data_IF_767321940708
#
_entry.id   IF_767321940708
#
_cell.length_a   1.000
_cell.length_b   1.000
_cell.length_c   1.000
_cell.angle_alpha   90.00
_cell.angle_beta   90.00
_cell.angle_gamma   90.00
#
_symmetry.space_group_name_H-M   'P 1'
#
loop_
_entity.id
_entity.type
_entity.pdbx_description
1 polymer ?
#
# COMPACT_ATOMS: atom_id res chain seq x y z
N UNK A 1 3.32 0.10 28.99
CA UNK A 1 3.46 1.98 28.55
C UNK A 1 2.83 2.70 29.48
N UNK A 2 1.81 2.51 29.80
CA UNK A 2 1.49 3.46 30.81
C UNK A 2 2.24 3.78 32.60
N UNK A 3 3.10 2.81 32.52
CA UNK A 3 4.02 2.64 33.96
C UNK A 3 5.34 3.71 32.94
N UNK A 4 5.82 3.50 32.20
CA UNK A 4 7.23 4.34 31.10
C UNK A 4 6.67 6.00 31.43
N UNK A 5 5.23 5.90 30.84
CA UNK A 5 4.83 7.28 30.71
C UNK A 5 4.73 8.00 31.94
N UNK A 6 4.36 7.80 32.92
CA UNK A 6 4.61 8.56 34.49
C UNK A 6 6.25 8.14 35.04
N UNK A 7 7.43 7.88 34.13
CA UNK A 7 8.29 8.49 34.52
C UNK A 7 9.28 9.56 33.48
N UNK A 8 8.40 9.60 32.39
CA UNK A 8 8.55 10.98 31.54
C UNK A 8 8.00 11.95 32.27
N UNK A 9 9.04 13.56 32.29
CA UNK A 9 8.27 14.49 32.32
C UNK A 9 7.10 15.07 31.31
N UNK A 10 6.19 15.50 32.11
CA UNK A 10 4.98 15.94 31.41
C UNK A 10 5.15 16.61 30.03
N UNK A 11 6.20 17.85 30.29
CA UNK A 11 6.68 18.63 28.60
C UNK A 11 6.69 17.57 27.78
N UNK A 12 8.31 16.64 27.95
CA UNK A 12 9.12 15.56 27.11
C UNK A 12 7.75 14.68 26.48
N UNK A 13 6.70 13.95 27.78
CA UNK A 13 6.04 13.52 26.86
C UNK A 13 4.89 14.04 25.82
N UNK A 14 4.46 15.30 25.97
CA UNK A 14 4.03 15.90 25.17
C UNK A 14 4.81 16.30 24.03
N UNK A 15 6.04 16.57 23.74
CA UNK A 15 6.87 16.59 23.20
C UNK A 15 6.84 15.66 22.35
N UNK A 16 6.86 14.44 22.65
CA UNK A 16 7.04 13.22 22.37
C UNK A 16 5.65 12.99 21.25
N UNK A 17 4.49 12.94 21.85
CA UNK A 17 3.30 13.09 21.18
C UNK A 17 2.93 13.38 20.12
N UNK A 18 3.62 15.35 19.89
CA UNK A 18 3.77 15.84 19.13
C UNK A 18 4.27 15.45 17.50
N UNK A 19 5.73 14.67 18.21
CA UNK A 19 6.58 14.15 17.02
C UNK A 19 6.23 12.99 16.82
N UNK A 20 5.56 12.22 17.33
CA UNK A 20 5.26 10.52 16.47
C UNK A 20 3.90 10.80 16.80
N UNK A 21 3.92 10.52 15.66
CA UNK A 21 2.47 9.90 15.59
C UNK A 21 1.85 8.71 15.57
N UNK A 22 0.55 8.15 16.01
CA UNK A 22 -0.46 6.89 16.16
C UNK A 22 0.33 6.22 15.20
N UNK A 23 0.36 4.69 15.02
CA UNK A 23 0.65 3.85 13.94
C UNK A 23 0.04 4.18 12.89
N UNK A 24 -1.33 4.19 13.19
CA UNK A 24 -2.27 4.09 11.81
C UNK A 24 -2.35 5.30 11.26
N UNK A 25 -2.14 6.62 11.94
CA UNK A 25 -1.78 8.02 11.21
C UNK A 25 -0.45 8.27 10.86
N UNK A 26 0.77 7.60 11.42
CA UNK A 26 1.72 7.53 10.28
C UNK A 26 1.72 6.65 9.14
N UNK A 27 1.25 5.92 9.11
CA UNK A 27 0.84 4.91 7.91
C UNK A 27 0.04 5.97 6.71
N UNK A 28 -1.02 6.86 7.18
CA UNK A 28 -1.75 7.56 6.47
C UNK A 28 -1.13 8.82 6.15
N UNK A 29 -0.17 9.13 7.12
CA UNK A 29 0.67 10.66 6.54
C UNK A 29 1.73 10.26 5.69
N UNK A 30 2.36 8.82 5.21
CA UNK A 30 3.16 8.77 4.65
C UNK A 30 2.75 8.23 3.49
N UNK A 31 1.52 7.31 3.07
CA UNK A 31 0.43 7.12 2.06
C UNK A 31 0.47 8.37 1.24
N UNK A 32 -0.42 9.43 1.79
CA UNK A 32 -0.32 10.73 1.40
C UNK A 32 1.27 11.24 0.70
N UNK A 33 2.25 11.60 2.13
CA UNK A 33 3.09 12.45 1.26
C UNK A 33 4.16 11.52 0.31
N UNK A 34 3.65 10.15 0.00
CA UNK A 34 4.05 9.86 -1.09
C UNK A 34 3.50 10.15 -2.61
N UNK A 35 2.19 10.23 -2.56
CA UNK A 35 0.94 10.64 -3.17
C UNK A 35 1.70 12.06 -3.85
N UNK A 36 1.76 13.06 -3.05
CA UNK A 36 2.14 14.32 -3.04
C UNK A 36 3.78 14.56 -3.88
N UNK A 37 4.42 13.70 -3.65
CA UNK A 37 5.89 13.41 -3.99
C UNK A 37 6.09 13.08 -5.45
N UNK A 38 4.96 11.67 -5.41
CA UNK A 38 4.76 11.39 -6.90
C UNK A 38 4.10 12.31 -7.92
N UNK A 39 3.14 13.18 -7.33
CA UNK A 39 2.52 13.65 -8.49
C UNK A 39 2.79 14.74 -9.74
N UNK A 40 4.14 15.27 -9.44
CA UNK A 40 5.08 16.18 -10.58
C UNK A 40 5.63 14.89 -11.23
N UNK A 41 6.18 13.58 -11.33
CA UNK A 41 6.16 12.58 -11.97
C UNK A 41 5.23 12.87 -12.46
N UNK A 42 4.05 12.05 -12.07
CA UNK A 42 2.55 11.88 -13.08
C UNK A 42 2.37 13.02 -13.98
N UNK A 43 2.51 14.49 -13.76
CA UNK A 43 2.28 15.72 -14.53
C UNK A 43 3.34 15.60 -15.59
N UNK A 44 4.62 15.51 -15.42
CA UNK A 44 5.98 15.58 -16.45
C UNK A 44 5.53 14.17 -17.29
N UNK A 45 5.38 13.53 -16.88
CA UNK A 45 5.53 12.03 -17.70
C UNK A 45 3.87 11.79 -18.69
N UNK A 46 3.16 12.72 -18.47
CA UNK A 46 2.10 12.50 -18.31
C UNK A 46 1.74 11.59 -19.71
N UNK A 47 0.88 10.36 -19.51
CA UNK A 47 0.68 9.56 -20.97
C UNK A 47 1.50 8.90 -21.15
N UNK A 48 3.03 8.75 -21.07
CA UNK A 48 4.16 7.62 -20.90
C UNK A 48 4.47 6.79 -19.70
N UNK A 49 3.73 5.64 -19.77
CA UNK A 49 4.29 4.67 -18.52
C UNK A 49 5.61 4.18 -18.51
N UNK A 50 6.26 4.27 -19.87
CA UNK A 50 7.55 3.56 -19.68
C UNK A 50 8.67 4.85 -18.69
N UNK A 51 8.11 6.20 -19.21
CA UNK A 51 8.97 7.10 -18.61
C UNK A 51 8.50 7.38 -17.49
N UNK A 52 7.01 7.07 -16.72
CA UNK A 52 7.03 7.33 -15.20
C UNK A 52 7.93 6.20 -14.44
N UNK A 53 7.63 4.72 -14.96
CA UNK A 53 8.70 3.93 -14.19
C UNK A 53 9.96 3.81 -14.72
N UNK A 54 10.68 4.40 -15.60
CA UNK A 54 12.42 4.97 -15.56
C UNK A 54 12.51 5.91 -14.29
N UNK A 55 11.40 6.88 -14.25
CA UNK A 55 11.53 7.79 -12.90
C UNK A 55 11.49 7.27 -11.84
N UNK A 56 10.50 6.50 -11.83
CA UNK A 56 10.25 6.20 -10.20
C UNK A 56 11.72 4.98 -9.86
N UNK A 57 12.33 3.97 -10.90
CA UNK A 57 13.26 3.31 -10.81
C UNK A 57 14.66 4.38 -10.71
N UNK A 58 14.63 5.01 -11.06
CA UNK A 58 15.69 6.58 -10.88
C UNK A 58 15.65 6.56 -9.83
N UNK A 59 14.57 7.00 -8.73
CA UNK A 59 14.24 7.62 -8.04
C UNK A 59 14.63 6.90 -7.10
N UNK A 60 14.02 5.83 -6.91
CA UNK A 60 13.85 4.38 -5.87
C UNK A 60 15.81 4.32 -5.67
N UNK A 61 16.49 3.94 -6.48
CA UNK A 61 18.20 3.90 -6.60
C UNK A 61 19.07 4.96 -5.74
N UNK A 62 18.32 6.39 -6.40
CA UNK A 62 19.05 7.33 -5.81
C UNK A 62 18.33 7.34 -4.24
N UNK A 63 17.44 7.38 -3.50
CA UNK A 63 17.35 7.37 -1.96
C UNK A 63 17.77 5.88 -1.34
N UNK A 64 17.48 5.04 -2.31
CA UNK A 64 18.54 3.72 -1.14
C UNK A 64 20.00 3.77 -1.59
N UNK A 65 20.60 4.74 -1.65
CA UNK A 65 22.12 5.33 -2.31
C UNK A 65 21.87 6.94 -1.30
N UNK A 66 21.04 7.29 -1.00
CA UNK A 66 21.01 7.97 0.21
C UNK A 66 21.83 7.88 1.34
N UNK A 67 22.85 8.15 1.50
CA UNK A 67 23.83 8.17 2.90
C UNK A 67 23.64 9.50 3.63
N UNK A 68 23.05 10.20 4.85
CA UNK A 68 22.50 11.17 5.72
C UNK A 68 24.30 11.61 6.16
N UNK A 69 24.44 12.63 5.80
CA UNK A 69 25.87 13.39 6.82
C UNK A 69 25.38 12.47 8.11
N UNK A 70 26.89 11.72 9.21
CA UNK A 70 26.57 11.53 10.47
C UNK A 70 25.81 12.51 11.31
N UNK A 71 24.90 12.13 11.72
CA UNK A 71 24.48 12.94 13.11
C UNK A 71 25.54 13.08 14.05
N UNK A 72 25.86 14.60 14.13
CA UNK A 72 27.13 14.19 15.50
C UNK A 72 26.42 14.38 16.87
N UNK A 73 27.00 13.30 17.66
CA UNK A 73 25.95 13.03 18.66
C UNK A 73 26.29 14.28 19.30
N UNK A 74 25.17 14.59 19.59
CA UNK A 74 25.21 15.64 20.59
C UNK A 74 24.18 15.46 21.85
N UNK A 75 24.69 15.63 22.77
CA UNK A 75 24.51 15.84 24.63
C UNK A 75 23.73 14.59 25.25
N UNK A 76 23.43 13.80 26.33
CA UNK A 76 23.67 12.69 26.77
C UNK A 76 22.49 11.87 26.16
N UNK A 77 22.60 10.93 26.17
CA UNK A 77 22.01 9.54 25.42
C UNK A 77 20.59 9.81 26.34
N UNK A 78 19.60 9.91 25.82
CA UNK A 78 18.17 9.99 26.31
C UNK A 78 17.98 8.70 27.63
N UNK A 79 16.78 9.17 29.00
CA UNK A 79 17.02 7.70 29.56
C UNK A 79 16.37 6.96 28.55
N UNK A 80 16.91 5.62 30.00
CA UNK A 80 16.65 3.73 29.27
C UNK A 80 15.07 4.48 29.46
N UNK A 81 14.05 4.44 30.03
CA UNK A 81 12.14 4.75 29.97
C UNK A 81 11.67 5.11 28.73
N UNK A 82 12.83 6.31 28.51
CA UNK A 82 12.22 7.46 27.44
C UNK A 82 12.55 6.83 26.33
N UNK A 83 13.23 6.12 26.01
CA UNK A 83 14.02 4.95 24.79
C UNK A 83 13.88 3.83 24.29
N UNK A 84 12.87 3.39 25.61
CA UNK A 84 12.14 2.24 25.54
C UNK A 84 10.37 2.86 25.55
N UNK A 85 10.25 3.77 25.82
CA UNK A 85 8.90 4.41 25.39
C UNK A 85 8.61 4.69 23.99
N UNK A 86 9.96 5.44 23.55
CA UNK A 86 9.63 5.50 22.25
C UNK A 86 9.37 4.79 21.06
N UNK A 87 10.61 3.63 21.82
CA UNK A 87 10.51 2.12 20.74
C UNK A 87 9.34 1.51 21.00
N UNK A 88 8.46 1.55 21.66
CA UNK A 88 7.21 0.76 21.69
C UNK A 88 5.91 1.85 21.17
N UNK A 89 6.42 2.62 21.12
CA UNK A 89 5.82 3.54 20.27
C UNK A 89 5.42 2.96 18.73
N UNK A 90 6.63 2.90 18.72
CA UNK A 90 7.29 3.05 16.75
C UNK A 90 6.82 1.87 16.70
N UNK A 91 7.07 0.68 17.63
CA UNK A 91 6.84 -1.13 17.29
C UNK A 91 6.07 -1.07 15.82
N UNK A 92 4.56 -0.50 15.89
CA UNK A 92 3.79 -1.26 15.22
C UNK A 92 3.94 -0.69 13.69
N UNK A 93 4.67 0.21 13.18
CA UNK A 93 5.11 0.84 12.23
C UNK A 93 6.16 0.07 11.61
N UNK A 94 6.84 -0.49 12.63
CA UNK A 94 8.04 -1.28 12.17
C UNK A 94 7.99 -2.50 12.01
N UNK A 95 6.42 -3.42 12.17
CA UNK A 95 5.53 -4.57 12.40
C UNK A 95 5.12 -4.54 10.67
N UNK A 96 4.41 -2.94 10.61
CA UNK A 96 3.78 -3.32 9.38
C UNK A 96 4.82 -2.74 8.25
N UNK A 97 6.17 -1.99 8.52
CA UNK A 97 6.85 -1.88 7.00
C UNK A 97 7.73 -3.30 6.84
N UNK A 98 8.22 -3.97 7.65
CA UNK A 98 8.63 -5.22 7.80
C UNK A 98 7.74 -5.78 6.81
N UNK A 99 6.63 -6.32 7.83
CA UNK A 99 5.40 -6.59 6.38
C UNK A 99 5.42 -6.28 5.42
N UNK A 100 5.38 -5.20 4.84
CA UNK A 100 5.00 -4.56 3.69
C UNK A 100 6.27 -5.22 2.63
N UNK A 101 7.44 -5.28 3.21
CA UNK A 101 8.15 -5.08 1.97
C UNK A 101 8.24 -6.77 2.00
N UNK A 102 7.97 -8.04 2.64
CA UNK A 102 8.26 -9.30 2.62
C UNK A 102 6.61 -9.23 1.62
N UNK A 103 5.49 -9.19 1.69
CA UNK A 103 4.40 -8.95 1.22
C UNK A 103 4.93 -8.99 -0.49
N UNK A 104 5.42 -7.42 -0.83
CA UNK A 104 5.53 -6.78 -2.30
C UNK A 104 6.83 -7.98 -2.96
N UNK A 105 7.56 -8.19 -2.16
CA UNK A 105 8.60 -9.21 -2.63
C UNK A 105 8.04 -10.79 -2.77
N UNK A 106 7.69 -11.30 -2.10
CA UNK A 106 6.37 -12.29 -2.80
C UNK A 106 5.86 -12.82 -3.35
N UNK A 107 5.04 -11.25 -3.44
CA UNK A 107 3.79 -11.71 -4.03
C UNK A 107 4.19 -11.23 -5.79
N UNK A 108 4.88 -10.26 -5.84
CA UNK A 108 5.70 -9.65 -7.26
C UNK A 108 5.94 -11.38 -8.02
N UNK A 109 6.89 -12.20 -7.42
CA UNK A 109 7.45 -13.26 -7.80
C UNK A 109 5.92 -14.84 -8.03
N UNK A 110 5.49 -14.66 -7.25
CA UNK A 110 4.13 -15.48 -7.56
C UNK A 110 3.06 -15.16 -8.47
N UNK A 111 2.56 -13.88 -8.38
CA UNK A 111 1.60 -13.59 -9.24
C UNK A 111 2.51 -13.63 -10.89
N UNK A 112 3.51 -12.70 -10.85
CA UNK A 112 4.52 -12.96 -12.19
C UNK A 112 4.19 -14.28 -13.27
N UNK A 113 3.53 -15.58 -12.25
CA UNK A 113 3.40 -16.95 -13.01
C UNK A 113 2.05 -17.11 -13.87
N UNK A 114 1.74 -16.00 -13.20
CA UNK A 114 -0.43 -15.84 -13.98
C UNK A 114 0.25 -15.21 -15.11
N UNK A 115 0.22 -15.62 -16.41
CA UNK A 115 -0.68 -14.94 -17.88
C UNK A 115 -1.94 -13.86 -17.58
N UNK A 116 -1.79 -13.05 -16.83
CA UNK A 116 -3.11 -12.04 -16.91
C UNK A 116 -2.52 -11.25 -18.00
N UNK A 117 -3.71 -11.36 -19.39
CA UNK A 117 -3.83 -10.46 -20.28
C UNK A 117 -4.26 -9.14 -19.63
N UNK A 118 -3.52 -8.17 -21.13
CA UNK A 118 -4.03 -6.52 -20.01
C UNK A 118 -5.28 -6.29 -21.43
N UNK A 119 -6.48 -5.99 -20.41
CA UNK A 119 -7.82 -5.84 -21.71
C UNK A 119 -8.12 -4.31 -21.65
N UNK A 120 -7.78 -3.63 -20.38
CA UNK A 120 -7.98 -2.13 -21.12
C UNK A 120 -6.29 -1.18 -21.44
N UNK A 121 -5.42 -2.31 -21.87
CA UNK A 121 -4.31 -1.05 -22.35
C UNK A 121 -4.31 -0.25 -23.24
N UNK A 122 -5.12 -0.45 -24.41
CA UNK A 122 -5.87 0.13 -25.42
C UNK A 122 -7.38 1.21 -24.98
N UNK A 123 -7.77 1.49 -23.54
CA UNK A 123 -8.19 2.25 -23.72
C UNK A 123 -7.18 3.91 -23.20
N UNK A 124 -6.04 3.36 -23.01
CA UNK A 124 -4.99 4.71 -22.82
C UNK A 124 -5.18 5.21 -23.72
N UNK A 125 -5.12 4.67 -25.34
CA UNK A 125 -5.04 5.43 -26.54
C UNK A 125 -6.21 6.44 -27.31
N UNK A 126 -7.41 5.90 -26.81
CA UNK A 126 -8.52 6.05 -27.49
C UNK A 126 -9.79 6.57 -26.02
N UNK A 127 -10.22 8.07 -25.21
CA UNK A 127 -10.80 8.70 -24.38
C UNK A 127 -12.46 8.06 -24.47
N UNK A 128 -13.01 7.60 -25.46
CA UNK A 128 -14.49 7.55 -25.72
C UNK A 128 -15.13 5.79 -25.34
N UNK A 129 -14.24 4.87 -25.70
CA UNK A 129 -14.21 3.66 -24.76
C UNK A 129 -13.85 3.70 -23.34
N UNK A 130 -12.87 4.67 -22.77
CA UNK A 130 -12.21 4.32 -22.16
C UNK A 130 -12.75 4.69 -20.87
N UNK A 131 -13.90 5.78 -21.31
CA UNK A 131 -14.69 6.06 -20.33
C UNK A 131 -15.33 5.23 -19.00
N UNK A 132 -16.09 4.59 -19.93
CA UNK A 132 -17.39 3.70 -19.36
C UNK A 132 -17.04 2.79 -18.25
N UNK A 133 -15.22 1.96 -18.55
CA UNK A 133 -14.73 0.72 -17.44
C UNK A 133 -13.81 1.53 -16.14
N UNK A 134 -14.32 3.00 -16.34
CA UNK A 134 -12.89 3.52 -15.03
C UNK A 134 -14.33 4.52 -14.48
N UNK A 135 -14.80 4.97 -15.13
CA UNK A 135 -16.44 5.01 -14.15
C UNK A 135 -16.56 4.67 -13.70
N UNK A 136 -17.07 5.36 -12.26
CA UNK A 136 -17.50 4.96 -11.23
C UNK A 136 -18.67 4.77 -11.28
N UNK A 137 -19.30 3.51 -10.69
CA UNK A 137 -20.34 2.81 -11.04
C UNK A 137 -21.42 2.15 -9.98
N UNK A 138 -20.64 1.75 -8.52
CA UNK A 138 -20.76 1.12 -7.90
C UNK A 138 -20.49 1.63 -6.14
N UNK A 139 -20.87 1.57 -4.89
CA UNK A 139 -20.14 1.83 -3.99
C UNK A 139 -19.86 1.08 -3.27
N UNK A 140 -19.32 0.63 -1.88
CA UNK A 140 -19.07 -0.33 -0.74
C UNK A 140 -20.52 -0.99 -0.60
N UNK A 141 -21.70 -0.14 -0.25
CA UNK A 141 -22.49 -0.61 0.16
C UNK A 141 -23.26 -1.38 -0.55
N UNK A 142 -23.38 -1.25 -2.01
CA UNK A 142 -24.01 -1.29 -3.29
C UNK A 142 -23.23 -3.22 -3.76
N UNK A 143 -22.22 -3.57 -3.62
CA UNK A 143 -21.26 -3.99 -4.04
C UNK A 143 -21.74 -5.36 -4.30
N UNK A 144 -22.37 -6.08 -3.45
CA UNK A 144 -23.10 -7.20 -3.34
C UNK A 144 -24.03 -7.29 -4.63
N UNK A 145 -24.95 -6.68 -4.58
CA UNK A 145 -25.96 -6.26 -5.61
C UNK A 145 -25.45 -5.85 -6.73
N UNK A 146 -24.66 -5.60 -7.20
CA UNK A 146 -23.24 -5.02 -8.00
C UNK A 146 -22.69 -6.13 -8.67
N UNK A 147 -22.33 -7.14 -7.96
CA UNK A 147 -21.65 -8.07 -8.33
C UNK A 147 -22.63 -9.33 -9.03
N UNK A 148 -23.88 -9.40 -8.36
CA UNK A 148 -24.59 -10.23 -8.50
C UNK A 148 -25.65 -9.97 -9.94
N UNK A 149 -25.95 -8.66 -10.37
CA UNK A 149 -26.05 -8.49 -11.36
C UNK A 149 -25.66 -8.69 -12.49
N UNK A 150 -24.14 -8.14 -12.50
CA UNK A 150 -23.17 -7.80 -13.38
C UNK A 150 -22.15 -9.48 -13.49
N UNK A 151 -22.69 -10.37 -12.62
CA UNK A 151 -22.26 -11.55 -12.69
C UNK A 151 -21.37 -12.38 -13.59
N UNK A 152 -22.24 -12.30 -15.19
CA UNK A 152 -22.30 -12.53 -16.34
C UNK A 152 -20.71 -12.02 -16.87
N UNK A 153 -21.42 -11.05 -16.97
CA UNK A 153 -20.27 -9.58 -17.33
C UNK A 153 -18.82 -9.67 -16.73
N UNK A 154 -18.54 -9.86 -15.28
CA UNK A 154 -17.44 -9.70 -14.95
C UNK A 154 -17.34 -10.80 -15.07
N UNK A 155 -17.64 -12.51 -15.27
CA UNK A 155 -17.21 -13.29 -15.15
C UNK A 155 -16.22 -13.30 -16.66
N UNK A 156 -17.05 -13.30 -17.83
CA UNK A 156 -16.64 -12.93 -18.78
C UNK A 156 -15.40 -12.12 -18.86
N UNK A 157 -15.59 -11.05 -18.38
CA UNK A 157 -13.92 -10.17 -18.40
C UNK A 157 -13.23 -10.93 -17.49
N UNK A 158 -13.09 -11.93 -16.27
CA UNK A 158 -12.40 -12.01 -15.62
C UNK A 158 -12.12 -13.09 -16.54
N UNK A 159 -12.60 -14.18 -17.33
CA UNK A 159 -12.27 -15.23 -18.17
C UNK A 159 -11.41 -14.55 -19.60
N UNK A 160 -11.48 -13.43 -19.89
CA UNK A 160 -10.67 -12.88 -21.05
C UNK A 160 -9.43 -12.53 -20.25
N UNK A 161 -9.13 -12.18 -19.23
CA UNK A 161 -7.78 -11.71 -18.81
C UNK A 161 -6.92 -12.86 -18.27
N UNK A 162 -7.69 -14.21 -17.73
CA UNK A 162 -6.93 -14.88 -17.27
C UNK A 162 -6.99 -16.49 -18.49
N UNK A 163 -7.68 -16.67 -19.08
CA UNK A 163 -8.57 -18.14 -20.05
C UNK A 163 -9.17 -18.57 -18.85
N UNK A 164 -9.23 -18.97 -17.46
CA UNK A 164 -9.90 -19.17 -16.49
C UNK A 164 -11.54 -18.95 -16.49
N UNK A 165 -12.17 -19.98 -16.71
CA UNK A 165 -13.39 -19.99 -16.71
C UNK A 165 -13.92 -19.71 -14.66
N UNK A 166 -14.58 -18.46 -14.81
CA UNK A 166 -15.56 -18.21 -13.51
C UNK A 166 -17.37 -18.17 -13.44
N UNK A 167 -17.65 -19.11 -12.74
CA UNK A 167 -18.90 -18.92 -12.82
C UNK A 167 -19.55 -17.97 -12.25
N UNK A 168 -21.16 -17.54 -12.90
CA UNK A 168 -21.41 -16.39 -11.94
C UNK A 168 -21.95 -16.61 -10.69
N UNK A 169 -22.10 -18.01 -10.59
CA UNK A 169 -22.59 -18.38 -9.02
C UNK A 169 -21.55 -18.52 -8.15
N UNK A 170 -19.96 -18.63 -8.67
CA UNK A 170 -18.62 -18.72 -8.35
C UNK A 170 -18.28 -16.76 -7.92
N UNK A 171 -18.83 -15.64 -9.02
CA UNK A 171 -18.92 -14.23 -7.97
C UNK A 171 -19.35 -14.02 -6.97
N UNK A 172 -20.62 -14.95 -6.70
CA UNK A 172 -21.78 -14.51 -5.37
C UNK A 172 -20.82 -15.14 -3.93
N UNK A 173 -20.70 -15.87 -4.36
CA UNK A 173 -19.78 -17.29 -3.48
C UNK A 173 -18.24 -16.40 -3.12
N UNK A 174 -17.81 -15.40 -3.45
CA UNK A 174 -16.66 -14.36 -3.09
C UNK A 174 -17.08 -13.25 -2.62
N UNK A 175 -18.01 -12.92 -2.95
CA UNK A 175 -18.78 -11.22 -2.66
C UNK A 175 -18.47 -10.71 -1.68
N UNK A 176 -17.74 -11.35 -0.63
CA UNK A 176 -17.49 -10.98 0.75
C UNK A 176 -16.33 -10.82 0.90
N UNK A 177 -15.68 -11.89 0.06
CA UNK A 177 -14.01 -11.34 0.39
C UNK A 177 -13.59 -10.39 -0.98
N UNK A 178 -14.44 -10.44 -1.97
CA UNK A 178 -13.98 -9.46 -2.91
C UNK A 178 -14.74 -8.07 -2.29
N UNK A 179 -15.30 -7.72 -1.67
CA UNK A 179 -15.50 -6.53 -0.70
C UNK A 179 -15.09 -5.98 0.08
N UNK A 180 -14.51 -7.00 0.84
CA UNK A 180 -13.18 -6.48 1.42
C UNK A 180 -11.83 -5.86 1.04
N UNK A 181 -11.41 -6.38 -0.10
CA UNK A 181 -10.42 -6.03 -0.89
C UNK A 181 -10.82 -4.33 -1.50
N UNK A 182 -12.03 -4.79 -1.88
CA UNK A 182 -12.48 -3.07 -2.31
C UNK A 182 -12.69 -2.18 -1.44
N UNK A 183 -13.01 -2.57 -0.13
CA UNK A 183 -12.89 -1.51 0.81
C UNK A 183 -11.27 -1.30 1.31
N UNK A 184 -10.33 -2.02 1.17
CA UNK A 184 -9.15 -1.88 1.29
C UNK A 184 -8.55 -0.57 0.27
N UNK A 185 -8.97 -0.75 -0.94
CA UNK A 185 -8.92 -0.31 -2.29
C UNK A 185 -9.30 1.19 -1.38
N UNK A 186 -10.73 1.56 -1.81
CA UNK A 186 -11.40 2.26 -1.24
C UNK A 186 -10.74 3.39 0.12
N UNK A 187 -10.18 2.59 1.01
CA UNK A 187 -9.64 3.03 1.90
C UNK A 187 -8.12 3.91 1.89
N UNK A 188 -7.25 2.90 0.90
CA UNK A 188 -5.99 3.81 0.52
C UNK A 188 -6.49 4.40 -0.63
N UNK A 189 -6.87 4.76 -1.49
CA UNK A 189 -7.31 6.08 -2.04
C UNK A 189 -8.15 7.53 -1.44
N UNK A 190 -8.69 7.14 -0.79
CA UNK A 190 -9.88 7.87 -0.21
C UNK A 190 -9.92 8.41 1.47
N UNK A 191 -8.90 6.86 2.12
CA UNK A 191 -9.30 7.16 3.76
C UNK A 191 -10.63 6.81 3.33
N UNK A 192 -11.15 7.35 5.27
CA UNK A 192 -12.68 6.90 5.66
C UNK A 192 -13.46 7.46 4.86
N UNK A 193 -14.43 7.02 4.18
CA UNK A 193 -15.78 7.27 3.21
C UNK A 193 -16.57 6.85 3.73
N UNK A 194 -17.67 7.66 3.68
CA UNK A 194 -19.45 7.13 3.65
C UNK A 194 -19.30 5.95 2.32
N UNK A 195 -20.01 4.84 2.78
CA UNK A 195 -19.66 3.72 2.32
C UNK A 195 -21.22 3.33 1.31
N UNK A 196 -21.69 4.53 0.68
CA UNK A 196 -22.86 5.06 0.10
C UNK A 196 -21.80 5.63 -0.81
N UNK A 197 -21.04 6.03 -1.24
CA UNK A 197 -20.12 6.93 -1.96
C UNK A 197 -19.77 6.13 -3.32
N UNK A 198 -20.42 6.81 -4.37
CA UNK A 198 -19.85 5.70 -5.53
C UNK A 198 -18.58 6.25 -6.14
N UNK A 199 -17.45 5.02 -6.00
CA UNK A 199 -16.51 5.59 -6.15
C UNK A 199 -15.46 4.53 -6.61
N UNK A 200 -16.28 3.47 -7.05
CA UNK A 200 -16.14 1.41 -7.57
C UNK A 200 -16.22 1.66 -9.26
N UNK A 201 -15.42 1.24 -9.72
CA UNK A 201 -15.93 0.90 -11.25
C UNK A 201 -15.56 -0.27 -11.59
N UNK A 202 -16.16 -0.92 -12.78
CA UNK A 202 -16.01 -2.13 -13.12
C UNK A 202 -14.33 -2.43 -13.53
N UNK A 203 -13.47 -1.83 -13.56
CA UNK A 203 -12.33 -2.19 -13.70
C UNK A 203 -11.97 -2.50 -12.42
N UNK A 204 -12.40 -1.75 -11.47
CA UNK A 204 -11.59 -1.91 -10.01
C UNK A 204 -12.65 -3.75 -9.60
N UNK A 205 -13.97 -3.55 -10.09
CA UNK A 205 -14.52 -5.14 -9.62
C UNK A 205 -13.88 -5.89 -10.02
N UNK A 206 -12.75 -6.53 -11.42
CA UNK A 206 -12.43 -7.39 -11.93
C UNK A 206 -11.18 -7.44 -11.52
N UNK A 207 -10.72 -6.54 -11.01
CA UNK A 207 -9.07 -6.43 -10.23
C UNK A 207 -9.30 -7.17 -8.87
N UNK A 208 -10.16 -6.93 -8.43
CA UNK A 208 -10.43 -7.29 -7.19
C UNK A 208 -11.22 -9.15 -7.21
N UNK A 209 -12.02 -9.13 -8.28
CA UNK A 209 -12.17 -10.57 -8.26
C UNK A 209 -11.17 -11.61 -8.57
N UNK A 210 -10.15 -11.00 -9.56
CA UNK A 210 -8.89 -11.65 -9.76
C UNK A 210 -8.12 -12.26 -8.74
N UNK A 211 -7.97 -10.99 -8.14
CA UNK A 211 -7.24 -11.06 -6.96
C UNK A 211 -7.51 -11.92 -5.41
N UNK A 212 -8.73 -12.23 -5.42
CA UNK A 212 -9.38 -13.33 -4.93
C UNK A 212 -9.57 -14.82 -5.94
N UNK A 213 -9.23 -14.71 -6.45
CA UNK A 213 -9.36 -15.86 -7.41
C UNK A 213 -8.22 -16.45 -7.54
N UNK A 214 -7.11 -15.71 -7.64
CA UNK A 214 -5.74 -15.94 -7.80
C UNK A 214 -5.21 -16.69 -6.39
N UNK A 215 -5.67 -16.24 -5.51
CA UNK A 215 -5.99 -16.59 -3.90
C UNK A 215 -6.34 -17.95 -3.69
N UNK A 216 -7.11 -17.82 -4.11
CA UNK A 216 -7.93 -19.37 -4.17
C UNK A 216 -7.00 -20.59 -4.39
N UNK A 217 -6.75 -20.10 -5.86
CA UNK A 217 -5.29 -20.53 -6.20
C UNK A 217 -4.15 -21.10 -5.68
N UNK A 218 -3.16 -19.97 -5.16
CA UNK A 218 -2.14 -20.03 -4.53
C UNK A 218 -2.17 -20.64 -3.20
N UNK A 219 -3.53 -20.59 -2.36
CA UNK A 219 -3.61 -21.01 -1.28
C UNK A 219 -2.31 -20.79 -0.62
N UNK A 220 -2.14 -19.15 -0.24
CA UNK A 220 -1.04 -18.66 0.04
C UNK A 220 -0.83 -18.91 2.07
N UNK A 221 0.15 -19.51 2.55
CA UNK A 221 0.17 -19.65 4.39
C UNK A 221 0.62 -18.31 4.59
N UNK A 222 -0.06 -17.83 5.47
CA UNK A 222 0.16 -16.55 5.70
C UNK A 222 0.76 -16.57 7.41
N UNK A 223 2.07 -16.04 7.70
CA UNK A 223 2.03 -15.73 9.23
C UNK A 223 2.47 -14.60 9.55
N UNK A 224 1.74 -13.65 10.22
CA UNK A 224 1.82 -12.15 10.23
C UNK A 224 3.40 -12.10 11.12
N UNK A 225 3.84 -10.90 10.69
CA UNK A 225 5.23 -10.43 10.78
C UNK A 225 5.31 -9.68 11.95
N UNK A 226 6.14 -9.80 13.06
CA UNK A 226 6.39 -9.54 14.09
C UNK A 226 7.76 -9.01 14.13
N UNK A 227 8.13 -7.55 14.45
CA UNK A 227 9.52 -7.39 14.39
C UNK A 227 10.36 -8.16 16.27
N UNK A 228 11.39 -8.99 16.02
CA UNK A 228 11.56 -9.69 16.77
C UNK A 228 11.40 -11.57 16.81
N UNK A 229 10.70 -11.44 16.28
CA UNK A 229 9.93 -12.96 16.27
C UNK A 229 10.86 -13.54 15.76
N UNK A 230 10.77 -15.18 16.70
CA UNK A 230 11.43 -16.45 16.50
C UNK A 230 10.95 -16.96 15.77
N UNK A 231 11.39 -17.82 15.13
CA UNK A 231 11.60 -18.88 13.85
C UNK A 231 10.20 -20.02 14.49
N UNK A 232 10.21 -20.12 15.79
CA UNK A 232 9.20 -21.53 16.36
C UNK A 232 8.04 -20.92 17.03
N UNK A 233 7.82 -19.52 16.58
CA UNK A 233 6.63 -18.97 17.23
C UNK A 233 5.89 -18.76 15.79
N UNK A 234 5.87 -18.87 14.70
CA UNK A 234 4.80 -19.08 13.52
C UNK A 234 4.03 -19.88 13.63
N UNK A 235 2.34 -19.53 13.74
CA UNK A 235 1.58 -20.24 13.50
C UNK A 235 1.18 -19.72 11.74
N UNK A 236 0.73 -21.02 11.20
CA UNK A 236 0.48 -21.17 10.01
C UNK A 236 -1.06 -21.10 8.97
N UNK A 237 -1.55 -20.42 8.74
CA UNK A 237 -3.15 -20.06 8.21
C UNK A 237 -3.42 -19.75 7.38
N UNK A 238 -4.35 -20.35 6.60
CA UNK A 238 -4.33 -19.54 4.97
C UNK A 238 -4.82 -18.08 4.82
N UNK A 239 -4.28 -17.17 4.35
CA UNK A 239 -5.01 -16.01 4.13
C UNK A 239 -6.15 -15.27 4.46
N UNK A 240 -6.66 -16.51 3.17
CA UNK A 240 -8.25 -15.83 3.39
C UNK A 240 -9.24 -16.36 4.57
N UNK A 241 -8.47 -16.92 5.77
CA UNK A 241 -9.06 -17.23 7.20
C UNK A 241 -9.17 -16.06 8.12
N UNK A 242 -8.41 -15.32 7.48
CA UNK A 242 -7.85 -13.77 8.17
C UNK A 242 -8.89 -12.48 7.66
N UNK A 243 -9.83 -13.19 6.83
CA UNK A 243 -10.87 -12.06 5.94
C UNK A 243 -12.43 -11.69 7.09
N UNK A 244 -12.18 -12.94 7.90
CA UNK A 244 -13.50 -13.22 8.48
C UNK A 244 -14.91 -12.80 7.65
N UNK A 245 -15.13 -13.22 7.12
CA UNK A 245 -16.58 -12.80 5.75
C UNK A 245 -17.84 -12.53 6.79
N UNK A 246 -17.79 -13.38 8.11
CA UNK A 246 -19.14 -12.68 8.56
C UNK A 246 -18.99 -11.36 9.35
N UNK A 247 -18.00 -10.61 9.53
CA UNK A 247 -17.85 -9.17 9.99
C UNK A 247 -17.76 -8.03 8.76
N UNK A 248 -18.55 -7.21 9.42
CA UNK A 248 -18.87 -5.85 8.43
C UNK A 248 -17.94 -5.06 8.03
N UNK A 249 -17.78 -4.74 6.86
CA UNK A 249 -16.46 -3.78 6.61
C UNK A 249 -16.85 -2.36 7.67
N UNK A 250 -18.05 -1.83 8.07
CA UNK A 250 -17.52 -0.95 9.01
C UNK A 250 -16.96 -1.13 10.22
N UNK A 251 -16.61 -2.72 10.52
CA UNK A 251 -16.09 -2.75 11.69
C UNK A 251 -14.36 -3.35 11.58
N UNK A 252 -14.10 -3.06 10.18
CA UNK A 252 -12.74 -2.61 9.65
C UNK A 252 -12.05 -1.60 9.91
N UNK A 253 -12.49 -0.33 10.30
CA UNK A 253 -12.13 0.70 10.83
C UNK A 253 -11.68 0.92 11.93
N UNK A 254 -12.00 -0.33 12.63
CA UNK A 254 -11.42 -0.14 14.18
C UNK A 254 -10.16 -0.85 14.21
N UNK A 255 -9.39 0.09 15.00
CA UNK A 255 -7.79 -0.21 15.26
C UNK A 255 -7.46 -1.87 15.33
N UNK A 256 -8.15 -2.49 15.55
CA UNK A 256 -7.94 -4.01 16.06
C UNK A 256 -8.61 -4.83 14.42
N UNK A 257 -8.24 -5.23 13.87
CA UNK A 257 -8.47 -7.02 13.87
C UNK A 257 -7.99 -8.01 12.61
N UNK A 258 -7.67 -7.66 11.80
CA UNK A 258 -7.29 -8.08 10.41
C UNK A 258 -5.47 -8.03 10.70
N UNK A 259 -4.85 -9.02 10.81
CA UNK A 259 -3.68 -8.95 10.61
C UNK A 259 -3.02 -8.23 9.52
N UNK A 260 -2.48 -6.73 9.75
CA UNK A 260 -2.24 -5.87 8.61
C UNK A 260 -1.51 -6.48 7.49
N UNK A 261 -1.21 -7.36 7.61
CA UNK A 261 -0.25 -8.04 6.30
C UNK A 261 -0.79 -8.77 5.79
N UNK A 262 -2.31 -9.67 6.24
CA UNK A 262 -3.53 -10.21 5.60
C UNK A 262 -4.05 -9.30 4.67
N UNK A 263 -4.53 -7.83 5.03
CA UNK A 263 -5.27 -7.09 4.07
C UNK A 263 -4.23 -6.61 3.10
N UNK A 264 -3.18 -6.08 3.18
CA UNK A 264 -2.18 -5.78 2.73
C UNK A 264 -1.76 -6.78 1.84
N UNK A 265 -1.83 -8.03 1.93
CA UNK A 265 -1.28 -8.99 0.66
C UNK A 265 -2.28 -8.93 -0.27
N UNK A 266 -3.75 -9.22 0.09
CA UNK A 266 -4.75 -8.94 -0.69
C UNK A 266 -5.20 -7.57 -1.63
N UNK A 267 -4.56 -6.49 -0.83
CA UNK A 267 -5.06 -5.13 -1.32
C UNK A 267 -3.34 -5.41 -2.53
N UNK A 268 -2.37 -5.55 -2.45
CA UNK A 268 -1.34 -5.74 -3.05
C UNK A 268 -1.29 -6.44 -4.38
N UNK A 269 -1.82 -7.88 -4.22
CA UNK A 269 -2.81 -8.42 -5.30
C UNK A 269 -3.55 -8.10 -6.16
N UNK A 270 -4.51 -7.22 -5.97
CA UNK A 270 -5.66 -6.13 -6.55
C UNK A 270 -4.88 -4.74 -7.30
N UNK A 271 -3.52 -4.82 -6.28
CA UNK A 271 -2.42 -3.50 -7.31
C UNK A 271 -2.29 -4.39 -8.73
N UNK A 272 -1.40 -5.30 -8.27
CA UNK A 272 -0.88 -6.17 -9.20
C UNK A 272 -1.55 -6.29 -10.09
N UNK A 273 -2.79 -6.99 -9.94
CA UNK A 273 -4.00 -7.53 -10.92
C UNK A 273 -4.56 -6.26 -11.94
N UNK A 274 -4.70 -5.10 -10.76
CA UNK A 274 -5.12 -3.89 -11.83
C UNK A 274 -3.92 -3.08 -12.82
N UNK A 275 -2.81 -3.06 -12.06
CA UNK A 275 -1.72 -2.20 -13.19
C UNK A 275 -1.42 -3.92 -14.26
N UNK A 276 -1.59 -5.03 -14.52
CA UNK A 276 -1.69 -6.11 -15.52
C UNK A 276 -2.83 -5.92 -16.51
N UNK A 277 -3.87 -5.65 -15.77
CA UNK A 277 -5.24 -5.15 -16.78
C UNK A 277 -4.86 -3.93 -17.72
N UNK A 278 -4.13 -3.10 -17.13
CA UNK A 278 -3.79 -2.24 -17.89
C UNK A 278 -2.33 -2.22 -18.84
N UNK A 279 -1.76 -3.36 -18.39
CA UNK A 279 -0.44 -3.52 -18.97
C UNK A 279 0.31 -2.81 -18.56
N UNK A 280 0.61 -2.03 -17.04
CA UNK A 280 1.39 -1.16 -16.27
C UNK A 280 2.56 -1.54 -15.28
N UNK A 281 2.51 -3.15 -15.45
CA UNK A 281 3.27 -4.09 -14.69
C UNK A 281 4.29 -3.36 -14.30
N UNK A 282 4.99 -3.04 -15.21
CA UNK A 282 6.55 -2.31 -14.76
C UNK A 282 6.63 -0.56 -13.99
N UNK A 283 5.34 -0.15 -14.39
CA UNK A 283 4.95 1.43 -13.66
C UNK A 283 4.94 0.76 -12.51
N UNK A 284 3.79 0.05 -11.93
CA UNK A 284 3.55 -0.85 -10.86
C UNK A 284 5.37 -1.34 -9.64
N UNK A 285 5.76 -1.90 -10.29
CA UNK A 285 6.65 -2.43 -9.71
C UNK A 285 8.17 -1.43 -9.59
N UNK A 286 8.02 -0.65 -10.54
CA UNK A 286 8.96 0.61 -10.17
C UNK A 286 8.29 1.62 -9.37
N UNK A 287 7.21 1.64 -8.88
CA UNK A 287 6.35 2.73 -8.10
C UNK A 287 6.90 1.60 -6.65
N UNK A 288 6.06 0.80 -6.26
CA UNK A 288 6.56 -0.10 -4.82
C UNK A 288 7.95 -0.15 -4.91
N UNK A 289 9.32 -0.53 -5.57
CA UNK A 289 10.47 -0.20 -5.15
C UNK A 289 10.82 1.28 -4.55
N UNK A 290 10.06 2.36 -5.14
CA UNK A 290 10.02 3.87 -4.89
C UNK A 290 9.63 4.01 -4.04
N UNK A 291 8.69 3.50 -3.19
CA UNK A 291 8.04 3.39 -1.93
C UNK A 291 8.39 2.52 -0.97
N UNK A 292 9.14 1.22 -1.50
CA UNK A 292 9.79 0.53 0.09
C UNK A 292 10.95 1.26 0.01
N UNK A 293 11.73 2.01 -1.00
CA UNK A 293 13.62 2.69 -0.72
C UNK A 293 12.58 3.72 0.60
N UNK A 294 11.97 4.62 0.46
CA UNK A 294 11.50 5.72 0.71
C UNK A 294 11.07 5.08 2.33
N UNK A 295 10.37 4.15 2.40
CA UNK A 295 9.34 3.87 3.72
C UNK A 295 11.05 3.01 4.44
N UNK A 296 11.70 2.53 3.97
CA UNK A 296 13.44 1.93 4.67
C UNK A 296 13.79 3.01 5.48
N UNK A 297 14.15 4.46 4.74
CA UNK A 297 14.63 5.54 5.52
C UNK A 297 13.50 6.18 6.52
N UNK A 298 12.11 5.90 6.07
CA UNK A 298 11.12 6.24 7.77
C UNK A 298 11.47 5.38 8.62
N UNK A 299 11.64 3.98 7.93
CA UNK A 299 12.26 3.31 9.10
C UNK A 299 13.38 3.36 10.07
N UNK A 300 14.36 3.82 9.57
CA UNK A 300 15.31 4.32 10.08
C UNK A 300 15.01 5.49 10.68
N UNK A 301 14.61 6.57 10.45
CA UNK A 301 14.51 7.84 11.00
C UNK A 301 13.11 7.39 12.74
N UNK A 302 12.68 6.80 12.70
CA UNK A 302 11.46 6.25 13.19
C UNK A 302 12.46 5.15 14.35
N UNK A 303 13.21 4.73 14.21
CA UNK A 303 13.93 3.45 14.75
C UNK A 303 14.96 4.08 15.66
N UNK A 304 15.53 5.35 15.52
CA UNK A 304 16.12 6.10 16.50
C UNK A 304 15.33 6.41 18.12
N UNK A 305 16.69 6.10 18.92
CA UNK A 305 15.91 6.04 20.34
C UNK A 305 16.27 7.78 20.79
N UNK A 306 16.89 8.82 20.15
CA UNK A 306 16.55 9.94 20.23
C UNK A 306 15.67 10.28 19.06
N UNK A 307 14.99 11.23 19.73
CA UNK A 307 13.78 12.13 18.97
C UNK A 307 14.46 12.63 18.30
N UNK A 308 15.00 13.89 18.45
CA UNK A 308 15.61 15.10 17.72
C UNK A 308 16.51 14.53 16.50
N UNK A 309 17.37 13.19 17.23
CA UNK A 309 18.16 12.65 15.62
C UNK A 309 17.49 11.86 14.41
N UNK A 310 16.40 11.40 14.78
CA UNK A 310 15.57 10.70 14.50
C UNK A 310 14.55 11.73 13.46
N UNK A 311 13.81 13.04 14.08
CA UNK A 311 13.28 14.13 13.43
C UNK A 311 14.18 14.72 12.73
N UNK A 312 15.06 14.97 13.17
CA UNK A 312 16.52 15.47 11.88
C UNK A 312 16.77 14.82 10.64
N UNK A 313 16.63 13.32 11.32
CA UNK A 313 17.25 12.37 9.65
C UNK A 313 15.92 12.78 8.53
N UNK A 314 14.77 12.70 9.19
CA UNK A 314 13.23 12.69 8.87
C UNK A 314 13.07 13.51 7.87
N UNK A 315 13.32 14.78 8.24
CA UNK A 315 13.47 16.11 7.68
C UNK A 315 14.50 16.24 6.51
N UNK A 316 16.09 15.77 6.59
CA UNK A 316 16.82 15.28 5.48
C UNK A 316 16.22 14.71 4.67
N UNK A 317 16.21 13.48 4.67
CA UNK A 317 15.85 12.37 3.50
C UNK A 317 14.56 13.40 3.05
N UNK A 318 13.64 13.83 3.59
CA UNK A 318 12.10 14.43 3.11
C UNK A 318 12.43 15.98 1.86
N UNK A 319 13.61 16.33 2.50
CA UNK A 319 14.18 17.84 1.48
C UNK A 319 15.16 16.94 0.55
N UNK A 320 15.70 15.72 0.68
CA UNK A 320 15.93 15.38 -0.72
C UNK A 320 15.39 14.90 -1.81
N UNK A 321 14.05 14.20 -1.39
CA UNK A 321 13.52 13.06 -2.19
C UNK A 321 12.53 14.60 -2.86
N UNK A 322 12.08 14.96 -2.55
CA UNK A 322 11.95 16.91 -3.12
C UNK A 322 12.59 17.34 -3.95
N UNK A 323 13.77 17.28 -3.79
CA UNK A 323 14.93 17.93 -4.17
C UNK A 323 15.50 17.11 -5.76
N UNK A 324 15.35 15.95 -4.98
CA UNK A 324 15.17 14.86 -6.16
C UNK A 324 13.98 14.86 -7.49
N UNK A 325 12.61 14.57 -6.72
CA UNK A 325 11.24 14.73 -7.47
C UNK A 325 11.63 16.17 -8.38
N UNK A 326 11.98 17.30 -8.16
CA UNK A 326 11.96 18.18 -9.01
C UNK A 326 13.23 18.26 -9.92
N UNK A 327 13.77 17.90 -9.78
CA UNK A 327 15.14 17.21 -10.76
C UNK A 327 14.91 16.36 -11.73
N UNK A 328 14.38 15.34 -11.36
CA UNK A 328 13.35 14.40 -12.58
C UNK A 328 12.13 15.20 -12.86
N UNK A 329 11.49 15.88 -12.67
CA UNK A 329 10.38 16.89 -13.96
C UNK A 329 11.12 17.99 -14.71
N UNK A 330 12.11 18.21 -14.08
CA UNK A 330 13.32 19.34 -14.86
C UNK A 330 13.76 18.53 -16.19
N UNK A 331 14.47 17.17 -15.64
CA UNK A 331 14.81 16.54 -17.21
C UNK A 331 13.79 16.24 -17.69
N UNK A 332 12.51 15.74 -17.56
CA UNK A 332 11.46 15.33 -18.26
C UNK A 332 10.88 16.51 -19.19
N UNK A 333 10.59 17.57 -18.74
CA UNK A 333 10.52 18.76 -19.43
C UNK A 333 11.21 19.41 -20.45
N UNK A 334 12.26 18.90 -20.04
CA UNK A 334 13.80 19.32 -20.90
C UNK A 334 13.74 18.72 -22.46
N UNK A 335 13.87 17.34 -22.20
CA UNK A 335 13.01 16.53 -23.16
C UNK A 335 11.87 16.48 -24.12
N UNK A 336 11.20 17.03 -23.44
CA UNK A 336 9.57 17.20 -24.21
C UNK A 336 9.31 18.72 -24.97
N UNK A 337 10.62 19.45 -25.02
CA UNK A 337 10.70 20.82 -26.19
C UNK A 337 11.63 20.34 -26.82
#
# INVERSE_FOLDING_TARGET
MSTLELEIDEERLKHIHINRLTPSKLLEYYAKHIKELIEPIYMACAGNDEAIASAFMFGAHQIESYQPSPILPNKEAAPVHERLYIYLLTLPFLHFIGEYQQVVESENDELSKYKIKPLFAHSISSPTECDALLKPVTSLAAIHSFLKTHANELARLVHQATGYELRSSEITNIADETQKVLHAYVFHEWHRTDLDVINISMADCVAALLAITIQKKIKTKYTPNWKGQSSSEKTVSRLLSHLDTSRDIEELYEEDYIPQGAMLTLYHRYCIAYALLFGRSNRMEAFMRFQIAYLKHMTVAHSHFDLEAGNEYERKINMFCEDLIQYIEDQATSHAM
#
